data_IF_145749007767
#
_entry.id   IF_145749007767
#
_cell.length_a   1.000
_cell.length_b   1.000
_cell.length_c   1.000
_cell.angle_alpha   90.00
_cell.angle_beta   90.00
_cell.angle_gamma   90.00
#
_symmetry.space_group_name_H-M   'P 1'
#
loop_
_entity.id
_entity.type
_entity.pdbx_description
1 polymer ?
#
# COMPACT_ATOMS: atom_id res chain seq x y z
N UNK A 1 13.54 1.58 8.17
CA UNK A 1 12.62 1.12 9.25
C UNK A 1 10.80 1.35 8.76
N UNK A 2 10.19 0.60 9.50
CA UNK A 2 8.71 0.02 8.65
C UNK A 2 8.29 0.76 10.45
N UNK A 3 7.78 1.93 10.41
CA UNK A 3 7.42 2.43 11.97
C UNK A 3 5.52 2.43 11.89
N UNK A 4 5.06 1.43 12.26
CA UNK A 4 3.67 1.19 12.21
C UNK A 4 3.14 2.21 12.93
N UNK A 5 2.62 3.29 12.21
CA UNK A 5 1.90 4.54 13.15
C UNK A 5 0.59 3.99 13.83
N UNK A 6 0.75 3.41 15.11
CA UNK A 6 0.05 2.84 16.59
C UNK A 6 -1.11 3.92 16.60
N UNK A 7 -0.86 5.23 16.60
CA UNK A 7 -1.63 6.60 17.10
C UNK A 7 -2.70 6.31 15.89
N UNK A 8 -2.29 6.23 14.34
CA UNK A 8 -3.83 6.29 13.44
C UNK A 8 -4.71 4.68 13.30
N UNK A 9 -3.73 3.70 13.54
CA UNK A 9 -4.48 2.70 14.60
C UNK A 9 -5.28 2.94 15.24
N UNK A 10 -4.94 3.24 15.95
CA UNK A 10 -6.05 3.78 17.45
C UNK A 10 -7.14 4.41 16.95
N UNK A 11 -7.07 5.67 16.36
CA UNK A 11 -8.15 6.26 15.84
C UNK A 11 -9.36 5.27 14.50
N UNK A 12 -8.35 4.75 14.14
CA UNK A 12 -9.18 3.85 13.02
C UNK A 12 -10.09 2.56 14.03
N UNK A 13 -9.59 1.96 15.45
CA UNK A 13 -10.30 1.39 15.92
C UNK A 13 -11.41 2.29 16.59
N UNK A 14 -10.81 3.33 16.73
CA UNK A 14 -12.06 3.99 17.35
C UNK A 14 -13.31 4.02 16.35
N UNK A 15 -13.28 4.47 15.08
CA UNK A 15 -14.29 4.48 14.09
C UNK A 15 -14.79 3.33 14.03
N UNK A 16 -14.06 2.36 13.62
CA UNK A 16 -14.80 1.27 12.74
C UNK A 16 -14.90 -0.19 13.88
N UNK A 17 -14.34 0.14 15.38
CA UNK A 17 -14.06 -1.37 15.88
C UNK A 17 -12.65 -2.16 15.01
N UNK A 18 -12.48 -2.85 16.18
CA UNK A 18 -11.34 -4.40 15.90
C UNK A 18 -11.78 -4.63 14.39
N UNK A 19 -13.02 -5.34 14.78
CA UNK A 19 -13.86 -5.84 13.74
C UNK A 19 -13.82 -5.10 12.49
N UNK A 20 -14.17 -4.02 12.42
CA UNK A 20 -14.35 -3.32 11.22
C UNK A 20 -12.56 -2.73 10.60
N UNK A 21 -11.83 -2.80 11.27
CA UNK A 21 -10.65 -2.49 10.73
C UNK A 21 -10.09 -3.81 10.31
N UNK A 22 -10.35 -4.81 10.90
CA UNK A 22 -9.80 -6.64 10.45
C UNK A 22 -10.52 -7.05 8.94
N UNK A 23 -11.65 -6.19 8.62
CA UNK A 23 -12.72 -6.58 7.87
C UNK A 23 -12.32 -5.88 6.72
N UNK A 24 -11.54 -4.53 6.56
CA UNK A 24 -11.23 -3.72 6.17
C UNK A 24 -9.55 -3.88 5.50
N UNK A 25 -9.09 -4.53 6.44
CA UNK A 25 -7.32 -4.95 6.49
C UNK A 25 -7.46 -6.27 5.55
N UNK A 26 -8.70 -7.00 5.28
CA UNK A 26 -8.67 -8.13 4.66
C UNK A 26 -9.09 -8.01 3.07
N UNK A 27 -10.18 -7.23 3.48
CA UNK A 27 -10.34 -6.46 2.09
C UNK A 27 -8.93 -5.72 1.41
N UNK A 28 -8.33 -4.82 1.88
CA UNK A 28 -6.86 -4.50 1.27
C UNK A 28 -6.32 -5.26 0.68
N UNK A 29 -6.27 -6.13 1.19
CA UNK A 29 -5.10 -7.84 1.34
C UNK A 29 -5.65 -8.54 0.32
N UNK A 30 -6.89 -8.84 -0.03
CA UNK A 30 -7.60 -9.43 -1.26
C UNK A 30 -7.11 -8.47 -2.33
N UNK A 31 -7.04 -7.26 -2.57
CA UNK A 31 -7.54 -5.81 -3.82
C UNK A 31 -5.58 -6.09 -3.94
N UNK A 32 -4.63 -5.74 -3.13
CA UNK A 32 -3.19 -5.28 -3.75
C UNK A 32 -3.01 -6.00 -4.83
N UNK A 33 -3.06 -7.40 -4.69
CA UNK A 33 -2.69 -8.61 -6.08
C UNK A 33 -2.74 -7.94 -7.76
N UNK A 34 -4.44 -7.67 -7.38
CA UNK A 34 -4.63 -7.29 -8.84
C UNK A 34 -4.00 -5.88 -8.77
N UNK A 35 -4.01 -4.86 -7.68
CA UNK A 35 -3.79 -3.62 -8.23
C UNK A 35 -2.03 -3.76 -8.60
N UNK A 36 -1.56 -4.66 -8.06
CA UNK A 36 0.38 -4.99 -8.30
C UNK A 36 0.58 -5.14 -9.77
N UNK A 37 -0.81 -6.45 -10.24
CA UNK A 37 -0.75 -6.90 -11.43
C UNK A 37 -0.67 -5.96 -12.32
N UNK A 38 -1.87 -5.19 -12.45
CA UNK A 38 -2.13 -4.12 -13.13
C UNK A 38 -0.89 -2.94 -13.24
N UNK A 39 -0.20 -2.40 -12.14
CA UNK A 39 0.90 -1.75 -12.19
C UNK A 39 2.21 -2.31 -12.96
N UNK A 40 2.48 -3.77 -12.56
CA UNK A 40 3.43 -4.23 -13.33
C UNK A 40 3.26 -4.31 -14.77
N UNK A 41 2.02 -4.44 -15.50
CA UNK A 41 1.54 -4.81 -16.97
C UNK A 41 2.13 -3.04 -17.35
N UNK A 42 1.89 -2.02 -16.66
CA UNK A 42 1.35 -0.54 -17.74
C UNK A 42 3.00 -0.48 -17.47
N UNK A 43 3.69 -0.82 -16.32
CA UNK A 43 5.14 -0.89 -16.36
C UNK A 43 6.15 -1.43 -17.50
N UNK A 44 5.79 -2.69 -17.96
CA UNK A 44 6.03 -3.21 -18.73
C UNK A 44 5.41 -3.10 -20.47
N UNK A 45 4.69 -2.06 -20.34
CA UNK A 45 4.22 -1.78 -21.12
C UNK A 45 4.58 -0.01 -22.04
N UNK A 46 5.18 0.38 -20.91
CA UNK A 46 6.13 1.70 -20.82
C UNK A 46 5.19 2.95 -20.84
N UNK A 47 4.01 2.80 -20.30
CA UNK A 47 2.87 3.36 -20.29
C UNK A 47 3.07 4.63 -19.11
N UNK A 48 3.66 5.56 -19.26
CA UNK A 48 3.52 6.30 -18.18
C UNK A 48 2.49 6.78 -17.18
N UNK A 49 1.35 7.60 -18.71
CA UNK A 49 0.35 8.14 -17.72
C UNK A 49 -0.22 7.03 -17.23
N UNK A 50 -0.60 5.46 -17.43
CA UNK A 50 -1.36 4.64 -16.76
C UNK A 50 -0.67 4.09 -15.68
N UNK A 51 1.02 4.25 -15.82
CA UNK A 51 1.90 4.11 -14.71
C UNK A 51 1.48 5.14 -12.89
N UNK A 52 0.96 6.49 -13.79
CA UNK A 52 0.78 7.08 -12.42
C UNK A 52 -0.72 7.04 -12.36
N UNK A 53 -1.35 6.53 -13.13
CA UNK A 53 -3.07 6.57 -12.65
C UNK A 53 -3.40 5.55 -11.75
N UNK A 54 -2.34 4.36 -11.89
CA UNK A 54 -2.56 3.18 -11.46
C UNK A 54 -1.65 3.55 -9.77
N UNK A 55 -0.25 4.19 -9.93
CA UNK A 55 0.05 4.41 -8.88
C UNK A 55 -0.92 5.11 -7.53
N UNK A 56 -1.69 6.41 -8.34
CA UNK A 56 -2.38 6.95 -7.63
C UNK A 56 -4.03 6.26 -6.80
N UNK A 57 -4.27 5.11 -8.00
CA UNK A 57 -5.24 3.85 -7.34
C UNK A 57 -4.43 3.17 -5.82
N UNK A 58 -3.64 2.59 -5.81
CA UNK A 58 -2.65 1.93 -5.14
C UNK A 58 -2.48 3.03 -3.66
N UNK A 59 -2.00 4.29 -4.16
CA UNK A 59 -1.77 5.29 -2.44
C UNK A 59 -3.12 5.28 -1.73
N UNK A 60 -4.27 5.50 -2.82
CA UNK A 60 -5.41 5.45 -1.92
C UNK A 60 -5.93 4.66 -0.90
N UNK A 61 -5.66 3.29 -1.72
CA UNK A 61 -5.71 2.31 -0.86
C UNK A 61 -5.02 1.70 0.57
N UNK A 62 -3.89 2.35 0.02
CA UNK A 62 -2.36 2.22 1.15
C UNK A 62 -2.92 3.27 2.57
N UNK A 63 -3.25 4.74 1.89
CA UNK A 63 -3.91 5.62 2.94
C UNK A 63 -5.02 5.51 3.64
N UNK A 64 -5.85 4.71 3.23
CA UNK A 64 -7.39 4.25 3.95
C UNK A 64 -7.25 3.12 5.15
N UNK A 65 -6.11 3.13 4.75
CA UNK A 65 -5.59 1.74 6.14
C UNK A 65 -4.80 2.24 6.80
N UNK A 66 -4.15 3.43 6.51
CA UNK A 66 -3.01 4.31 7.21
C UNK A 66 -1.75 3.75 6.79
N UNK A 67 -1.65 2.78 6.22
CA UNK A 67 0.02 2.50 5.31
C UNK A 67 0.63 3.75 5.02
N UNK A 68 0.84 4.09 5.45
CA UNK A 68 1.90 5.75 4.89
C UNK A 68 3.04 5.76 4.12
N UNK A 69 3.57 4.32 4.55
CA UNK A 69 4.85 3.69 4.40
C UNK A 69 4.78 3.16 2.99
N UNK A 70 3.60 2.51 2.60
CA UNK A 70 3.44 1.83 1.27
C UNK A 70 2.74 2.79 0.36
N UNK A 71 2.20 3.85 0.83
CA UNK A 71 1.26 5.23 0.21
C UNK A 71 2.76 5.82 -0.50
N UNK A 72 4.24 6.11 0.19
CA UNK A 72 5.25 7.16 -0.23
C UNK A 72 5.40 6.67 -1.39
N UNK A 73 5.81 5.32 -1.94
CA UNK A 73 6.60 5.08 -3.24
C UNK A 73 5.71 5.56 -4.66
N UNK A 74 4.38 4.52 -4.38
CA UNK A 74 3.39 5.42 -5.22
C UNK A 74 3.17 6.58 -5.44
N UNK A 75 3.09 7.75 -4.30
CA UNK A 75 2.86 8.99 -4.35
C UNK A 75 4.29 9.55 -5.36
N UNK A 76 5.52 9.01 -5.18
CA UNK A 76 6.71 9.32 -5.89
C UNK A 76 5.97 8.62 -7.14
N UNK A 77 6.13 7.61 -7.51
CA UNK A 77 5.92 7.16 -8.96
C UNK A 77 4.39 8.27 -9.56
N UNK A 78 3.77 8.68 -8.68
CA UNK A 78 1.88 9.00 -9.10
C UNK A 78 2.66 10.63 -9.54
N UNK A 79 3.86 11.27 -9.19
CA UNK A 79 3.86 12.89 -8.71
C UNK A 79 5.23 13.15 -9.40
N UNK A 80 6.26 12.95 -9.31
CA UNK A 80 7.69 12.89 -9.35
C UNK A 80 7.89 12.32 -11.00
N UNK A 81 9.10 13.35 -11.11
CA UNK A 81 9.90 12.17 -12.44
C UNK A 81 10.94 10.75 -12.13
N UNK A 82 10.77 10.03 -12.46
CA UNK A 82 11.45 8.57 -12.33
C UNK A 82 12.04 7.84 -13.19
N UNK A 83 12.83 7.33 -13.76
CA UNK A 83 13.01 6.00 -14.63
C UNK A 83 12.56 4.97 -14.62
N UNK A 84 12.44 3.76 -15.60
CA UNK A 84 11.77 2.93 -15.56
C UNK A 84 12.65 1.97 -14.13
N UNK A 85 13.43 1.84 -14.63
CA UNK A 85 14.45 0.92 -13.64
C UNK A 85 14.18 1.26 -12.20
N UNK A 86 14.09 2.59 -11.84
CA UNK A 86 13.55 2.96 -10.55
C UNK A 86 12.14 2.62 -10.32
N UNK A 87 11.23 2.55 -11.27
CA UNK A 87 10.02 1.64 -10.82
C UNK A 87 9.76 0.13 -10.56
N UNK A 88 11.08 -0.30 -11.58
CA UNK A 88 10.81 -1.75 -11.90
C UNK A 88 11.64 -2.61 -10.52
N UNK A 89 12.67 -1.61 -9.90
CA UNK A 89 13.02 -1.98 -8.43
C UNK A 89 12.57 -1.66 -6.96
N UNK A 90 11.44 -0.49 -7.58
CA UNK A 90 10.04 -0.50 -6.37
C UNK A 90 9.28 -1.73 -6.48
N UNK A 91 8.91 -2.14 -8.09
CA UNK A 91 7.76 -3.27 -7.79
C UNK A 91 8.71 -4.56 -7.44
N UNK A 92 10.22 -4.84 -7.08
CA UNK A 92 10.40 -5.68 -6.65
C UNK A 92 10.33 -5.80 -5.00
N UNK A 93 10.72 -4.45 -4.65
CA UNK A 93 10.82 -4.53 -3.18
C UNK A 93 9.67 -4.49 -2.23
N UNK A 94 8.71 -3.66 -3.23
CA UNK A 94 7.02 -3.62 -2.61
C UNK A 94 6.63 -4.53 -2.12
N UNK A 95 6.65 -5.59 -2.75
CA UNK A 95 5.80 -6.53 -2.02
C UNK A 95 6.06 -7.34 -0.71
N UNK A 96 8.01 -7.13 -0.37
CA UNK A 96 7.72 -7.20 0.85
C UNK A 96 7.93 -6.49 2.32
N UNK A 97 7.76 -5.16 1.84
CA UNK A 97 7.71 -4.07 2.79
C UNK A 97 6.03 -4.25 2.75
N UNK A 98 5.33 -4.63 2.00
CA UNK A 98 3.54 -4.49 2.12
C UNK A 98 3.16 -5.48 3.09
N UNK A 99 4.22 -7.04 3.31
CA UNK A 99 4.18 -8.23 3.89
C UNK A 99 4.54 -7.96 5.60
N UNK A 100 5.71 -7.03 5.63
CA UNK A 100 5.88 -6.95 6.78
C UNK A 100 4.92 -5.70 7.73
N UNK A 101 4.41 -4.75 6.67
CA UNK A 101 3.40 -4.28 7.15
C UNK A 101 2.21 -4.60 7.72
N UNK A 102 1.62 -5.63 6.54
CA UNK A 102 0.61 -6.52 7.49
C UNK A 102 0.55 -7.24 8.41
N UNK A 103 1.72 -7.72 8.59
CA UNK A 103 1.68 -8.30 9.94
C UNK A 103 2.18 -7.72 11.05
N UNK A 104 2.48 -6.58 10.92
CA UNK A 104 2.63 -5.90 12.17
C UNK A 104 1.28 -5.21 12.61
N UNK A 105 0.62 -4.92 11.29
CA UNK A 105 -0.90 -4.08 11.39
C UNK A 105 -1.67 -5.49 12.28
N UNK A 106 -1.00 -6.64 11.71
CA UNK A 106 -2.17 -8.16 12.31
C UNK A 106 -2.04 -8.26 13.48
N UNK A 107 -0.47 -8.28 13.78
CA UNK A 107 0.19 -8.66 15.12
C UNK A 107 -0.40 -7.98 16.40
N UNK A 108 -0.69 -6.08 16.09
CA UNK A 108 -0.99 -4.97 16.93
C UNK A 108 -2.81 -5.43 16.90
N UNK A 109 -3.49 -6.02 16.20
CA UNK A 109 -4.87 -6.26 16.03
C UNK A 109 -5.37 -7.25 16.78
N UNK A 110 -4.19 -8.31 16.79
CA UNK A 110 -4.14 -9.92 17.90
C UNK A 110 -4.29 -9.46 19.35
N UNK A 111 -3.00 -8.03 19.41
CA UNK A 111 -2.57 -8.04 20.73
C UNK A 111 -4.04 -7.56 22.18
N UNK A 112 -5.50 -7.07 21.40
CA UNK A 112 -6.22 -5.99 21.93
C UNK A 112 -7.78 -7.26 21.83
#
# INVERSE_FOLDING_TARGET
MSALDTNLLEQYTDMLGIKGLRDSLNMFIELMPEYMQELDSVVHARDEQATRSQAHKMKGACRSLGFSGLAQPMEHIEKNRWTWEEVEQLLESWPNQLSQDIAQATAWLDAR
#
